data_IF_109398589801
#
_entry.id   IF_109398589801
#
_cell.length_a   1.000
_cell.length_b   1.000
_cell.length_c   1.000
_cell.angle_alpha   90.00
_cell.angle_beta   90.00
_cell.angle_gamma   90.00
#
_symmetry.space_group_name_H-M   'P 1'
#
loop_
_entity.id
_entity.type
_entity.pdbx_description
1 polymer ?
#
# COMPACT_ATOMS: atom_id res chain seq x y z
N UNK A 1 -8.72 11.89 -17.65
CA UNK A 1 -8.28 11.21 -15.97
C UNK A 1 -8.92 8.88 -16.19
N UNK A 2 -7.62 8.76 -15.53
CA UNK A 2 -8.10 7.11 -15.43
C UNK A 2 -8.96 6.65 -14.25
N UNK A 3 -9.81 6.04 -14.34
CA UNK A 3 -10.89 5.38 -13.13
C UNK A 3 -10.67 3.90 -12.70
N UNK A 4 -10.57 3.47 -11.36
CA UNK A 4 -10.63 1.77 -11.79
C UNK A 4 -11.91 2.14 -10.22
N UNK A 5 -12.36 0.28 -10.42
CA UNK A 5 -13.13 -0.09 -9.33
C UNK A 5 -13.03 -1.04 -9.10
N UNK A 6 -13.97 -1.46 -7.87
CA UNK A 6 -13.94 -2.61 -7.04
C UNK A 6 -15.06 -3.18 -6.23
N UNK A 7 -15.66 -3.97 -6.44
CA UNK A 7 -16.99 -3.88 -5.54
C UNK A 7 -16.37 -5.51 -4.09
N UNK A 8 -17.19 -4.83 -3.11
CA UNK A 8 -17.22 -6.10 -2.47
C UNK A 8 -19.05 -6.52 -1.72
N UNK A 9 -18.97 -7.82 -1.45
CA UNK A 9 -20.38 -7.70 -1.14
C UNK A 9 -19.98 -8.59 0.20
N UNK A 10 -20.69 -7.84 1.68
CA UNK A 10 -20.92 -8.31 2.84
C UNK A 10 -22.28 -8.67 3.19
N UNK A 11 -21.85 -9.99 3.51
CA UNK A 11 -23.52 -10.55 4.42
C UNK A 11 -23.04 -10.74 5.65
N UNK A 12 -24.34 -10.55 6.71
CA UNK A 12 -24.05 -10.86 8.29
C UNK A 12 -23.54 -9.75 8.80
N UNK A 13 -23.69 -9.60 9.96
CA UNK A 13 -22.87 -8.55 11.33
C UNK A 13 -20.99 -8.45 11.15
N UNK A 14 -21.03 -7.31 12.01
CA UNK A 14 -19.20 -7.26 11.96
C UNK A 14 -18.67 -8.66 12.25
N UNK A 15 -18.74 -9.20 13.18
CA UNK A 15 -17.80 -10.54 13.71
C UNK A 15 -18.28 -11.60 13.64
N UNK A 16 -19.30 -11.92 12.78
CA UNK A 16 -19.70 -13.03 12.61
C UNK A 16 -20.00 -13.73 10.58
N UNK A 17 -20.25 -11.88 10.35
CA UNK A 17 -20.05 -11.93 8.85
C UNK A 17 -18.70 -12.03 8.10
N UNK A 18 -19.09 -11.94 6.66
CA UNK A 18 -18.13 -12.09 6.10
C UNK A 18 -18.11 -11.25 4.39
N UNK A 19 -17.18 -10.90 3.81
CA UNK A 19 -17.24 -9.84 2.73
C UNK A 19 -16.19 -11.14 1.59
N UNK A 20 -16.23 -10.62 0.49
CA UNK A 20 -15.90 -11.14 -0.90
C UNK A 20 -15.92 -10.20 -1.26
N UNK A 21 -14.85 -9.66 -2.42
CA UNK A 21 -14.55 -8.33 -3.19
C UNK A 21 -13.47 -8.86 -4.78
N UNK A 22 -13.85 -8.21 -5.41
CA UNK A 22 -13.79 -8.38 -6.81
C UNK A 22 -12.71 -7.23 -7.70
N UNK A 23 -12.20 -7.39 -8.42
CA UNK A 23 -11.25 -5.84 -8.98
C UNK A 23 -12.01 -5.85 -10.03
N UNK A 24 -12.04 -4.67 -10.64
CA UNK A 24 -12.66 -4.16 -12.26
C UNK A 24 -11.82 -4.51 -13.25
N UNK A 25 -10.61 -4.69 -13.25
CA UNK A 25 -9.46 -4.93 -14.13
C UNK A 25 -9.41 -6.33 -13.97
N UNK A 26 -9.95 -7.43 -13.01
CA UNK A 26 -9.93 -8.45 -13.21
C UNK A 26 -7.85 -9.05 -12.98
N UNK A 27 -7.82 -8.03 -12.99
CA UNK A 27 -6.02 -8.38 -12.43
C UNK A 27 -5.42 -9.61 -11.38
N UNK A 28 -6.89 -9.78 -10.78
CA UNK A 28 -6.73 -11.00 -9.75
C UNK A 28 -8.03 -11.08 -9.46
N UNK A 29 -8.49 -12.46 -9.05
CA UNK A 29 -9.34 -13.35 -8.25
C UNK A 29 -9.74 -12.69 -7.43
N UNK A 30 -11.44 -12.81 -7.45
CA UNK A 30 -12.10 -12.72 -5.90
C UNK A 30 -11.57 -12.99 -4.39
N UNK A 31 -11.53 -12.21 -3.27
CA UNK A 31 -10.19 -12.39 -2.44
C UNK A 31 -11.23 -12.27 -1.20
N UNK A 32 -11.50 -12.97 -0.16
CA UNK A 32 -12.81 -13.03 1.13
C UNK A 32 -11.83 -11.93 2.08
N UNK A 33 -12.85 -11.15 2.89
CA UNK A 33 -12.32 -10.17 3.91
C UNK A 33 -13.41 -10.45 5.17
N UNK A 34 -12.76 -10.21 6.15
CA UNK A 34 -13.22 -10.60 7.67
C UNK A 34 -13.03 -9.83 8.83
N UNK A 35 -13.28 -9.28 9.99
CA UNK A 35 -13.14 -8.89 10.75
C UNK A 35 -11.77 -9.40 11.52
N UNK A 36 -12.38 -10.80 11.79
CA UNK A 36 -11.21 -11.50 12.28
C UNK A 36 -9.74 -11.40 11.79
N UNK A 37 -9.70 -11.97 10.26
CA UNK A 37 -8.56 -11.63 9.31
C UNK A 37 -8.08 -10.39 9.73
N UNK A 38 -8.59 -9.81 9.53
CA UNK A 38 -8.33 -8.07 9.32
C UNK A 38 -7.78 -7.87 11.02
N UNK A 39 -8.34 -7.78 11.99
CA UNK A 39 -7.51 -7.84 13.40
C UNK A 39 -6.72 -8.98 13.74
N UNK A 40 -6.71 -9.91 13.82
CA UNK A 40 -6.19 -10.80 13.82
C UNK A 40 -5.05 -11.46 13.23
N UNK A 41 -4.39 -12.89 12.94
CA UNK A 41 -3.61 -13.34 12.38
C UNK A 41 -4.61 -13.14 10.82
N UNK A 42 -3.75 -13.28 9.86
CA UNK A 42 -4.66 -13.07 8.36
C UNK A 42 -4.87 -14.54 7.86
N UNK A 43 -4.11 -15.62 7.78
CA UNK A 43 -4.17 -16.85 7.70
C UNK A 43 -4.68 -17.03 6.43
N UNK A 44 -3.84 -16.27 5.58
CA UNK A 44 -3.85 -16.70 4.07
C UNK A 44 -4.98 -15.45 3.52
N UNK A 45 -6.03 -14.99 4.39
CA UNK A 45 -6.64 -13.81 3.97
C UNK A 45 -6.07 -12.20 3.86
N UNK A 46 -6.73 -11.75 2.95
CA UNK A 46 -6.17 -10.24 2.94
C UNK A 46 -7.15 -9.85 3.99
N UNK A 47 -6.89 -8.11 3.39
CA UNK A 47 -7.23 -6.71 4.42
C UNK A 47 -7.36 -5.77 3.89
N UNK A 48 -8.06 -4.27 3.99
CA UNK A 48 -8.38 -3.30 3.47
C UNK A 48 -6.60 -2.59 3.65
N UNK A 49 -6.25 -2.91 4.84
CA UNK A 49 -4.44 -2.32 5.13
C UNK A 49 -3.91 -2.91 4.71
N UNK A 50 -3.79 -4.34 3.97
CA UNK A 50 -3.11 -4.87 3.32
C UNK A 50 -3.32 -4.40 1.93
N UNK A 51 -4.37 -4.22 1.42
CA UNK A 51 -4.59 -3.32 -0.27
C UNK A 51 -3.83 -2.32 0.00
N UNK A 52 -4.09 -1.26 1.01
CA UNK A 52 -3.41 -0.10 0.64
C UNK A 52 -1.97 0.31 0.88
N UNK A 53 -1.45 -1.15 1.79
CA UNK A 53 0.06 -0.89 1.49
C UNK A 53 0.71 -1.58 0.09
N UNK A 54 -0.64 -2.39 -0.59
CA UNK A 54 -0.40 -2.41 -1.77
C UNK A 54 -0.31 -1.49 -3.17
N UNK A 55 -1.04 -1.19 -2.72
CA UNK A 55 -1.52 0.56 -2.72
C UNK A 55 -0.26 1.66 -3.18
N UNK A 56 0.44 1.61 -1.78
CA UNK A 56 0.96 3.11 -1.53
C UNK A 56 2.38 2.34 -1.94
N UNK A 57 2.96 1.31 -1.84
CA UNK A 57 4.54 0.75 -2.21
C UNK A 57 4.28 1.12 -3.88
N UNK A 58 3.33 0.62 -4.43
CA UNK A 58 3.10 0.30 -6.18
C UNK A 58 3.49 1.97 -6.72
N UNK A 59 2.68 3.10 -5.49
CA UNK A 59 2.45 4.04 -6.03
C UNK A 59 3.85 4.81 -6.10
N UNK A 60 4.57 4.80 -4.30
CA UNK A 60 5.66 5.58 -4.64
C UNK A 60 6.76 4.52 -5.44
N UNK A 61 6.90 3.69 -5.84
CA UNK A 61 7.74 2.88 -6.67
C UNK A 61 8.04 3.71 -7.95
N UNK A 62 7.04 4.03 -8.40
CA UNK A 62 6.36 4.78 -9.02
C UNK A 62 6.77 6.10 -9.16
N UNK A 63 6.35 6.87 -8.15
CA UNK A 63 7.00 8.84 -8.09
C UNK A 63 8.73 8.47 -7.75
N UNK A 64 9.07 7.44 -7.74
CA UNK A 64 10.50 7.48 -6.62
C UNK A 64 11.19 7.12 -8.31
N UNK A 65 10.83 6.19 -9.20
CA UNK A 65 11.26 5.95 -10.34
C UNK A 65 11.62 7.22 -11.40
N UNK A 66 10.54 7.97 -11.46
CA UNK A 66 9.94 9.52 -11.85
C UNK A 66 11.56 10.23 -11.39
N UNK A 67 11.71 10.49 -10.12
CA UNK A 67 12.63 11.30 -9.46
C UNK A 67 13.78 10.98 -9.94
N UNK A 68 14.03 9.87 -9.92
CA UNK A 68 15.41 9.24 -10.26
C UNK A 68 15.64 9.59 -11.60
N UNK A 69 14.41 9.09 -12.28
CA UNK A 69 14.56 9.46 -14.13
C UNK A 69 14.95 10.44 -14.39
N UNK A 70 14.13 11.81 -14.10
CA UNK A 70 14.59 13.09 -13.80
C UNK A 70 16.02 13.55 -13.34
N UNK A 71 16.26 13.03 -12.82
CA UNK A 71 17.74 13.33 -12.10
C UNK A 71 18.77 12.83 -12.95
N UNK A 72 18.45 11.46 -14.14
CA UNK A 72 19.21 11.51 -15.61
C UNK A 72 20.15 9.85 -14.84
N UNK A 73 19.17 9.77 -13.31
CA UNK A 73 19.77 8.03 -12.97
C UNK A 73 18.61 7.07 -12.40
N UNK A 74 18.06 6.87 -13.30
CA UNK A 74 16.96 5.23 -13.36
C UNK A 74 17.32 4.58 -12.84
N UNK A 75 16.51 3.96 -11.93
CA UNK A 75 16.76 2.82 -11.25
C UNK A 75 16.42 1.26 -12.32
N UNK A 76 17.82 0.42 -11.62
CA UNK A 76 17.86 -0.94 -12.41
C UNK A 76 16.66 -1.15 -11.53
N UNK A 77 16.93 -1.52 -10.75
CA UNK A 77 15.45 -2.04 -9.18
C UNK A 77 15.40 -1.58 -8.10
N UNK A 78 14.04 -1.11 -7.86
CA UNK A 78 13.69 -0.62 -6.77
C UNK A 78 12.62 -1.79 -5.91
N UNK A 79 12.77 -1.77 -4.17
CA UNK A 79 11.99 -2.65 -3.47
C UNK A 79 10.95 -1.48 -2.31
N UNK A 80 9.82 -1.55 -2.59
CA UNK A 80 9.47 -1.08 -1.78
C UNK A 80 8.29 -1.86 -0.89
N UNK A 81 8.80 -1.61 0.29
CA UNK A 81 7.77 -1.92 0.90
C UNK A 81 6.73 -1.11 2.05
N UNK A 82 5.77 -1.18 1.86
CA UNK A 82 4.76 -0.54 2.71
C UNK A 82 4.41 -1.15 4.14
N UNK A 83 3.99 -0.81 4.93
CA UNK A 83 3.22 -0.96 6.36
C UNK A 83 2.50 -0.71 6.95
N UNK A 84 1.21 -0.52 7.09
CA UNK A 84 0.06 0.20 7.47
C UNK A 84 -0.55 -0.68 8.70
N UNK A 85 -0.62 -0.01 9.57
CA UNK A 85 -1.22 -0.27 11.01
C UNK A 85 -2.65 0.41 11.34
N UNK A 86 -3.41 -0.51 11.66
CA UNK A 86 -4.84 -0.21 12.20
C UNK A 86 -5.15 -0.34 13.43
N UNK A 87 -5.66 0.46 13.89
CA UNK A 87 -5.64 0.22 15.48
C UNK A 87 -6.85 1.41 16.09
N UNK A 88 -7.01 1.35 17.52
CA UNK A 88 -8.18 2.11 17.82
C UNK A 88 -7.97 3.83 18.16
N UNK A 89 -8.34 4.62 17.70
CA UNK A 89 -8.39 6.14 17.64
C UNK A 89 -7.77 6.36 19.03
N UNK A 90 -7.10 7.41 19.08
CA UNK A 90 -6.52 8.07 21.01
C UNK A 90 -8.01 8.90 21.06
N UNK A 91 -8.19 8.47 22.90
CA UNK A 91 -9.03 8.69 23.17
C UNK A 91 -10.68 8.15 22.93
N UNK A 92 -10.90 6.97 22.26
CA UNK A 92 -11.43 5.73 22.10
C UNK A 92 -12.31 6.52 20.59
N UNK A 93 -13.42 6.20 20.56
CA UNK A 93 -14.22 6.52 20.00
C UNK A 93 -14.31 5.60 18.16
N UNK A 94 -13.84 4.61 18.03
CA UNK A 94 -13.65 3.72 16.96
C UNK A 94 -12.19 3.46 16.28
N UNK A 95 -11.96 2.57 15.02
CA UNK A 95 -10.51 2.27 14.81
C UNK A 95 -10.18 3.13 13.66
N UNK A 96 -8.97 2.92 13.58
CA UNK A 96 -8.09 4.28 12.07
C UNK A 96 -7.15 3.29 11.30
N UNK A 97 -6.95 3.75 10.60
CA UNK A 97 -5.18 3.80 9.88
C UNK A 97 -4.51 4.35 10.47
N UNK A 98 -3.63 4.11 11.05
CA UNK A 98 -2.66 5.16 12.26
C UNK A 98 -1.77 5.37 11.07
N UNK A 99 -0.80 4.82 9.92
CA UNK A 99 -0.03 4.86 9.51
C UNK A 99 0.30 4.15 8.58
N UNK A 100 1.24 4.71 6.95
CA UNK A 100 1.59 4.08 6.64
C UNK A 100 3.30 3.83 6.42
N UNK A 101 3.70 2.91 6.64
CA UNK A 101 5.26 3.34 6.68
C UNK A 101 5.72 2.98 5.68
N UNK A 102 6.96 3.39 4.80
CA UNK A 102 7.48 3.26 3.41
C UNK A 102 8.92 2.86 4.17
N UNK A 103 9.42 1.61 3.27
CA UNK A 103 10.77 1.05 3.20
C UNK A 103 11.29 1.01 1.85
N UNK A 104 12.22 1.34 1.30
CA UNK A 104 13.34 1.42 0.00
C UNK A 104 14.05 0.66 0.09
N UNK A 105 14.64 -0.19 -0.90
CA UNK A 105 15.86 -0.36 -1.41
C UNK A 105 16.04 -0.42 -2.95
N UNK A 106 16.80 0.03 -3.07
CA UNK A 106 17.40 0.35 -4.73
C UNK A 106 18.84 0.36 -5.28
N UNK A 107 18.60 -0.23 -6.45
CA UNK A 107 20.21 0.11 -7.35
C UNK A 107 20.12 0.71 -8.22
N UNK A 108 20.98 1.88 -7.82
CA UNK A 108 20.71 3.18 -8.95
C UNK A 108 22.40 3.36 -8.85
N UNK A 109 22.52 3.11 -10.50
CA UNK A 109 23.84 3.61 -10.67
C UNK A 109 24.28 5.17 -10.55
N UNK A 110 25.60 5.74 -10.24
CA UNK A 110 25.53 7.11 -10.66
C UNK A 110 25.18 7.90 -9.48
N UNK A 111 24.52 7.51 -8.21
CA UNK A 111 24.22 7.69 -7.16
C UNK A 111 24.91 7.62 -5.54
N UNK A 112 25.07 8.24 -4.82
CA UNK A 112 25.09 8.30 -3.37
C UNK A 112 24.75 7.37 -2.94
N UNK A 113 24.82 6.93 -1.46
CA UNK A 113 23.81 6.29 -0.59
C UNK A 113 22.89 7.49 -0.09
N UNK A 114 23.97 9.01 0.35
CA UNK A 114 23.52 10.24 0.71
C UNK A 114 22.01 10.61 -0.64
N UNK A 115 22.75 10.41 -1.59
CA UNK A 115 21.83 11.25 -2.84
C UNK A 115 20.43 10.23 -2.90
N UNK A 116 20.61 9.28 -2.70
CA UNK A 116 19.66 8.09 -2.96
C UNK A 116 18.12 8.66 -1.84
N UNK A 117 19.04 8.42 -0.47
CA UNK A 117 17.82 8.70 0.68
C UNK A 117 17.42 10.67 -0.08
N UNK A 118 18.12 11.24 -0.36
CA UNK A 118 17.69 12.77 -0.55
C UNK A 118 16.28 12.67 -1.48
N UNK A 119 16.37 12.07 -2.59
CA UNK A 119 15.61 11.39 -3.63
C UNK A 119 14.49 11.10 -3.46
N UNK A 120 15.10 9.61 -2.60
CA UNK A 120 13.70 8.74 -1.70
C UNK A 120 12.94 10.49 -1.01
N UNK A 121 13.31 10.87 -0.16
CA UNK A 121 12.30 11.93 -0.01
C UNK A 121 11.28 12.84 -1.11
N UNK A 122 12.04 13.13 -1.83
CA UNK A 122 11.36 13.85 -3.18
C UNK A 122 10.34 13.13 -3.79
N UNK A 123 10.80 11.43 -3.71
CA UNK A 123 9.89 10.34 -3.92
C UNK A 123 8.29 10.08 -3.30
N UNK A 124 8.65 10.57 -2.00
CA UNK A 124 7.31 10.56 -0.79
C UNK A 124 6.65 11.88 -1.31
N UNK A 125 7.45 13.00 -1.40
CA UNK A 125 6.64 14.69 -1.95
C UNK A 125 5.57 14.11 -3.26
N UNK A 126 6.35 13.16 -3.79
CA UNK A 126 5.71 13.37 -5.51
C UNK A 126 4.47 12.10 -5.53
N UNK A 127 4.41 11.42 -4.59
CA UNK A 127 3.28 10.37 -4.42
C UNK A 127 2.08 10.52 -4.18
N UNK A 128 0.81 10.14 -4.69
CA UNK A 128 -0.49 10.88 -4.97
C UNK A 128 -1.20 10.19 -3.62
N UNK A 129 -0.91 8.92 -3.50
CA UNK A 129 -1.14 7.70 -2.75
C UNK A 129 -0.67 7.99 -0.79
#
# INVERSE_FOLDING_TARGET
MAERSATTIWEGGLITGSGNFSVGSGAFGPQDVSWARRTEEPEGATSPEELMAAAHAACYAMAFSHVLDNNGTPPQRLEVTSKVGFGPKEGGGGMEVKYSKLSVKGKVDGVTAEQFADLAKAGEAGCPV
#
